data_IF_098930497628
#
_entry.id   IF_098930497628
#
_cell.length_a   1.000
_cell.length_b   1.000
_cell.length_c   1.000
_cell.angle_alpha   90.00
_cell.angle_beta   90.00
_cell.angle_gamma   90.00
#
_symmetry.space_group_name_H-M   'P 1'
#
loop_
_entity.id
_entity.type
_entity.pdbx_description
1 polymer ?
#
# COMPACT_ATOMS: atom_id res chain seq x y z
N UNK A 1 13.28 20.61 4.50
CA UNK A 1 12.39 20.09 5.48
C UNK A 1 11.22 19.54 4.56
N UNK A 2 11.54 17.85 5.06
CA UNK A 2 10.23 17.27 3.52
C UNK A 2 8.85 17.51 4.19
N UNK A 3 7.90 17.62 3.33
CA UNK A 3 6.17 17.78 4.15
C UNK A 3 5.99 16.68 3.40
N UNK A 4 5.71 16.10 4.04
CA UNK A 4 4.64 15.00 4.31
C UNK A 4 3.14 15.80 4.16
N UNK A 5 2.77 15.43 2.93
CA UNK A 5 1.10 16.22 2.08
C UNK A 5 -0.20 16.39 3.16
N UNK A 6 -0.09 15.12 3.65
CA UNK A 6 -1.17 15.21 4.35
C UNK A 6 -1.01 15.36 6.05
N UNK A 7 -1.01 16.22 6.36
CA UNK A 7 -1.31 16.54 7.92
C UNK A 7 -2.25 15.78 8.26
N UNK A 8 -2.17 15.05 9.55
CA UNK A 8 -3.38 14.23 10.57
C UNK A 8 -4.54 15.80 10.38
N UNK A 9 -5.73 15.60 9.96
CA UNK A 9 -6.43 16.81 10.26
C UNK A 9 -7.09 16.88 11.72
N UNK A 10 -6.39 17.77 12.96
CA UNK A 10 -7.33 17.52 13.54
C UNK A 10 -8.85 18.20 14.10
N UNK A 11 -9.68 16.85 14.33
CA UNK A 11 -11.10 17.08 14.71
C UNK A 11 -11.63 17.83 15.63
N UNK A 12 -10.89 17.03 16.90
CA UNK A 12 -11.04 17.38 18.28
C UNK A 12 -12.04 16.81 18.98
N UNK A 13 -12.13 15.51 18.37
CA UNK A 13 -13.25 14.64 18.70
C UNK A 13 -12.84 13.20 19.56
N UNK A 14 -13.36 13.32 20.23
CA UNK A 14 -13.45 11.66 21.08
C UNK A 14 -14.94 11.17 20.38
N UNK A 15 -14.59 10.03 19.39
CA UNK A 15 -15.65 9.11 19.90
C UNK A 15 -15.46 7.67 20.81
N UNK A 16 -16.41 7.85 21.61
CA UNK A 16 -17.19 6.33 22.36
C UNK A 16 -18.25 5.86 22.00
N UNK A 17 -18.76 4.25 22.29
CA UNK A 17 -19.84 3.40 21.66
C UNK A 17 -19.62 2.58 22.66
N UNK A 18 -20.63 1.62 23.23
CA UNK A 18 -21.10 0.63 23.50
C UNK A 18 -20.99 -0.54 22.62
N UNK A 19 -21.15 -0.12 21.25
CA UNK A 19 -21.20 -0.88 20.51
C UNK A 19 -20.46 -0.75 19.08
N UNK A 20 -20.00 -1.22 18.60
CA UNK A 20 -18.22 -1.17 18.10
C UNK A 20 -19.07 -0.85 16.30
N UNK A 21 -19.66 -1.87 15.84
CA UNK A 21 -20.70 -1.63 14.79
C UNK A 21 -21.31 -0.27 14.53
N UNK A 22 -21.79 0.24 15.51
CA UNK A 22 -22.21 1.74 15.53
C UNK A 22 -21.72 2.54 15.76
N UNK A 23 -20.45 2.53 16.19
CA UNK A 23 -19.69 3.48 16.06
C UNK A 23 -18.71 3.45 14.62
N UNK A 24 -18.59 2.28 14.19
CA UNK A 24 -17.80 2.58 12.56
C UNK A 24 -19.34 3.16 11.48
N UNK A 25 -19.92 2.86 11.82
CA UNK A 25 -21.42 3.35 11.31
C UNK A 25 -21.30 5.07 11.28
N UNK A 26 -21.13 5.17 12.57
CA UNK A 26 -21.21 7.00 12.82
C UNK A 26 -19.77 7.42 11.94
N UNK A 27 -18.88 6.53 12.35
CA UNK A 27 -17.59 7.45 11.63
C UNK A 27 -17.78 7.30 10.37
N UNK A 28 -18.07 6.16 9.63
CA UNK A 28 -18.08 6.22 8.33
C UNK A 28 -18.84 7.95 7.61
N UNK A 29 -19.99 7.65 8.25
CA UNK A 29 -20.38 8.62 7.84
C UNK A 29 -20.09 10.33 7.89
N UNK A 30 -19.61 10.15 9.27
CA UNK A 30 -18.74 11.59 9.48
C UNK A 30 -17.60 11.48 8.37
N UNK A 31 -16.94 10.52 7.56
CA UNK A 31 -15.81 10.56 6.72
C UNK A 31 -16.36 10.29 5.20
N UNK A 32 -17.89 11.08 5.23
CA UNK A 32 -18.32 10.86 4.19
C UNK A 32 -18.62 9.80 2.84
N UNK A 33 -18.48 8.70 3.93
CA UNK A 33 -18.50 7.28 2.79
C UNK A 33 -20.23 6.98 3.16
N UNK A 34 -20.45 6.26 1.98
CA UNK A 34 -21.45 5.07 2.19
C UNK A 34 -20.87 3.66 2.94
N UNK A 35 -21.77 3.60 4.33
CA UNK A 35 -21.91 2.55 4.71
C UNK A 35 -22.13 0.93 4.10
N UNK A 36 -22.83 1.37 3.02
CA UNK A 36 -23.33 0.14 2.34
C UNK A 36 -22.07 -0.49 1.45
N UNK A 37 -21.51 0.40 1.29
CA UNK A 37 -20.50 0.43 0.33
C UNK A 37 -19.07 -0.60 1.15
N UNK A 38 -19.11 -0.49 2.49
CA UNK A 38 -18.03 -0.75 3.28
C UNK A 38 -17.82 -2.14 3.61
N UNK A 39 -17.15 -3.38 2.57
CA UNK A 39 -17.52 -4.68 2.77
C UNK A 39 -17.39 -5.42 4.58
N UNK A 40 -16.51 -4.40 5.34
CA UNK A 40 -17.01 -5.26 6.67
C UNK A 40 -17.91 -5.17 7.62
N UNK A 41 -18.64 -3.67 7.29
CA UNK A 41 -19.54 -3.27 8.07
C UNK A 41 -20.68 -4.39 7.30
N UNK A 42 -20.60 -4.49 6.35
CA UNK A 42 -22.14 -5.13 5.38
C UNK A 42 -21.49 -6.80 6.04
N UNK A 43 -20.26 -7.43 6.50
CA UNK A 43 -20.04 -8.65 6.49
C UNK A 43 -20.66 -8.72 8.00
N UNK A 44 -20.54 -7.88 8.82
CA UNK A 44 -21.33 -8.08 10.07
C UNK A 44 -22.69 -7.81 10.01
N UNK A 45 -23.37 -6.91 9.18
CA UNK A 45 -24.79 -6.93 9.67
C UNK A 45 -25.16 -8.03 8.68
N UNK A 46 -24.93 -8.88 7.68
CA UNK A 46 -24.93 -10.44 7.46
C UNK A 46 -24.44 -11.36 8.29
N UNK A 47 -23.95 -11.03 9.43
CA UNK A 47 -23.85 -12.21 10.43
C UNK A 47 -24.98 -12.12 11.50
N UNK A 48 -25.76 -11.25 11.16
CA UNK A 48 -26.56 -10.70 12.00
C UNK A 48 -26.31 -10.04 13.34
N UNK A 49 -25.28 -9.21 13.48
CA UNK A 49 -24.85 -8.16 14.23
C UNK A 49 -25.85 -6.44 13.88
N UNK A 50 -25.79 -5.77 15.07
CA UNK A 50 -26.91 -4.87 14.99
C UNK A 50 -25.57 -3.53 15.75
N UNK A 51 -26.18 -2.33 15.23
CA UNK A 51 -27.24 -2.10 14.67
C UNK A 51 -27.09 -1.63 13.15
N UNK A 52 -27.91 -1.67 12.02
CA UNK A 52 -28.06 -2.04 10.71
C UNK A 52 -28.29 -0.63 9.92
N UNK A 53 -28.55 0.38 10.48
CA UNK A 53 -28.67 1.85 10.26
C UNK A 53 -28.51 2.92 11.27
N UNK A 54 -28.30 3.95 10.73
CA UNK A 54 -28.02 5.09 11.83
C UNK A 54 -28.99 5.55 12.32
N UNK A 55 -30.53 5.35 12.27
CA UNK A 55 -31.81 5.97 12.76
C UNK A 55 -31.77 4.80 14.24
N UNK A 56 -30.99 3.44 14.08
CA UNK A 56 -31.14 3.01 14.99
C UNK A 56 -30.31 3.34 16.33
N UNK A 57 -29.26 4.43 16.24
CA UNK A 57 -28.20 4.85 16.87
C UNK A 57 -28.36 6.36 17.79
N UNK A 58 -28.63 6.30 19.12
CA UNK A 58 -28.71 6.97 19.55
C UNK A 58 -27.10 8.17 19.70
N UNK A 59 -26.96 9.18 19.27
CA UNK A 59 -26.10 10.22 19.59
C UNK A 59 -25.98 11.23 20.54
N UNK A 60 -25.13 11.26 21.55
CA UNK A 60 -25.07 11.90 22.71
C UNK A 60 -23.97 12.60 22.68
N UNK A 61 -24.08 13.60 23.30
CA UNK A 61 -22.69 14.60 23.49
C UNK A 61 -22.96 16.24 23.67
N UNK A 62 -21.61 16.72 23.79
CA UNK A 62 -21.47 18.24 23.67
C UNK A 62 -21.35 18.81 22.35
N UNK A 63 -21.23 18.00 22.01
CA UNK A 63 -20.36 18.58 19.82
C UNK A 63 -21.48 17.65 19.37
N UNK A 64 -22.20 18.93 18.33
CA UNK A 64 -22.84 18.91 17.27
C UNK A 64 -22.63 17.74 16.11
N UNK A 65 -23.18 16.84 15.23
CA UNK A 65 -22.85 16.18 14.85
C UNK A 65 -22.46 16.74 13.12
N UNK A 66 -23.26 17.67 13.00
CA UNK A 66 -23.58 18.36 11.58
C UNK A 66 -22.27 19.53 11.64
N UNK A 67 -22.09 19.91 13.00
CA UNK A 67 -20.55 20.80 12.87
C UNK A 67 -19.06 19.60 12.24
N UNK A 68 -19.37 18.45 12.86
CA UNK A 68 -18.44 17.40 12.41
C UNK A 68 -18.43 17.25 11.14
N UNK A 69 -19.75 16.85 10.56
CA UNK A 69 -20.06 16.95 8.97
C UNK A 69 -19.11 17.50 8.18
N UNK A 70 -19.57 18.86 8.69
CA UNK A 70 -19.14 20.14 8.29
C UNK A 70 -17.69 20.16 7.45
N UNK A 71 -16.53 20.09 9.09
CA UNK A 71 -15.18 20.01 9.28
C UNK A 71 -14.69 18.64 8.44
N UNK A 72 -15.42 17.84 8.41
CA UNK A 72 -15.23 16.43 7.24
C UNK A 72 -15.29 16.99 6.12
N UNK A 73 -16.59 17.86 5.39
CA UNK A 73 -16.95 17.91 4.08
C UNK A 73 -16.18 17.73 2.78
N UNK A 74 -14.55 18.44 3.42
CA UNK A 74 -13.00 18.66 2.59
C UNK A 74 -12.63 17.91 2.34
N UNK A 75 -12.31 16.80 3.68
CA UNK A 75 -11.59 15.26 3.43
C UNK A 75 -11.71 14.05 2.27
N UNK A 76 -10.42 14.58 1.47
CA UNK A 76 -10.30 13.34 0.67
C UNK A 76 -9.87 11.43 1.69
N UNK A 77 -10.23 10.68 1.06
CA UNK A 77 -9.73 9.54 2.10
C UNK A 77 -8.86 8.94 1.76
N UNK A 78 -8.04 9.60 0.83
CA UNK A 78 -6.93 9.31 -0.13
C UNK A 78 -7.11 7.84 -0.79
N UNK A 79 -7.91 7.28 -0.89
CA UNK A 79 -8.26 5.77 -2.17
C UNK A 79 -8.34 6.31 -2.74
N UNK A 80 -7.09 6.62 -4.06
CA UNK A 80 -7.18 6.97 -5.10
C UNK A 80 -6.73 5.21 -5.61
N UNK A 81 -6.81 5.13 -7.05
CA UNK A 81 -6.27 3.83 -8.09
C UNK A 81 -5.12 4.27 -8.19
N UNK A 82 -4.26 3.44 -8.62
CA UNK A 82 -2.84 3.65 -8.67
C UNK A 82 -2.86 4.32 -10.24
N UNK A 83 -3.64 3.93 -10.94
CA UNK A 83 -3.67 4.47 -12.38
C UNK A 83 -4.53 5.95 -12.23
N UNK A 84 -4.90 6.81 -11.21
CA UNK A 84 -5.27 7.84 -11.29
C UNK A 84 -4.31 8.34 -10.56
N UNK A 85 -3.06 8.57 -10.11
CA UNK A 85 -2.32 9.15 -9.26
C UNK A 85 -1.56 10.05 -10.60
N UNK A 86 -2.07 11.30 -10.09
CA UNK A 86 -0.89 12.11 -11.34
C UNK A 86 0.64 12.53 -11.52
N UNK A 87 0.98 11.32 -12.51
CA UNK A 87 2.66 11.29 -12.68
C UNK A 87 2.58 11.27 -14.20
N UNK A 88 3.78 11.76 -14.74
CA UNK A 88 3.93 11.32 -15.98
C UNK A 88 3.92 10.08 -16.99
N UNK A 89 3.88 8.45 -15.75
CA UNK A 89 3.84 7.31 -16.23
C UNK A 89 2.19 6.98 -16.52
N UNK A 90 2.53 6.43 -17.65
CA UNK A 90 0.97 5.86 -18.29
C UNK A 90 0.60 4.45 -17.66
N UNK A 91 0.04 4.24 -16.50
CA UNK A 91 0.16 3.38 -15.45
C UNK A 91 -1.51 2.18 -16.20
N UNK A 92 -1.50 0.83 -15.94
CA UNK A 92 -2.34 -0.18 -16.46
C UNK A 92 -2.33 -0.97 -15.53
N UNK A 93 -3.36 -1.10 -14.73
CA UNK A 93 -3.71 -2.14 -14.12
C UNK A 93 -4.93 -2.97 -14.44
N UNK A 94 -4.35 -4.24 -15.09
CA UNK A 94 -5.20 -5.61 -15.15
C UNK A 94 -5.48 -6.31 -13.91
N UNK A 95 -5.78 -7.70 -13.88
CA UNK A 95 -6.47 -8.41 -13.13
C UNK A 95 -5.32 -9.63 -13.12
N UNK A 96 -5.66 -9.69 -11.45
CA UNK A 96 -5.93 -9.21 -10.33
C UNK A 96 -5.57 -7.90 -9.91
N UNK A 97 -7.07 -7.23 -9.36
CA UNK A 97 -6.00 -5.83 -8.61
C UNK A 97 -6.06 -6.26 -6.92
N UNK A 98 -4.64 -5.39 -6.80
CA UNK A 98 -4.32 -6.26 -5.85
C UNK A 98 -3.69 -4.66 -4.72
N UNK A 99 -4.58 -4.39 -4.15
CA UNK A 99 -4.63 -2.96 -3.20
C UNK A 99 -3.51 -3.06 -2.06
N UNK A 100 -3.25 -4.66 -1.34
CA UNK A 100 -2.32 -4.65 -0.84
C UNK A 100 -1.55 -5.36 -0.99
N UNK A 101 -1.19 -5.73 -2.84
CA UNK A 101 -0.08 -6.13 -3.09
C UNK A 101 0.67 -5.37 -4.56
N UNK A 102 0.89 -5.49 -5.45
CA UNK A 102 1.90 -4.67 -6.41
C UNK A 102 1.46 -3.23 -7.01
N UNK A 103 0.12 -2.98 -6.88
CA UNK A 103 -0.25 -1.76 -7.05
C UNK A 103 -0.42 -0.92 -5.89
N UNK A 104 -0.83 -1.21 -4.67
CA UNK A 104 -0.71 -0.81 -3.51
C UNK A 104 0.60 -0.58 -3.43
N UNK A 105 2.06 -1.28 -3.05
CA UNK A 105 3.39 -0.96 -2.96
C UNK A 105 3.15 0.43 -3.95
N UNK A 106 3.23 -0.13 -5.03
CA UNK A 106 3.55 1.11 -6.25
C UNK A 106 3.15 2.45 -6.12
N UNK A 107 1.86 2.36 -5.68
CA UNK A 107 0.94 3.74 -5.23
C UNK A 107 1.44 4.55 -4.05
N UNK A 108 2.42 3.59 -2.91
CA UNK A 108 3.15 3.66 -1.76
C UNK A 108 4.50 4.56 -2.43
N UNK A 109 4.86 4.12 -3.33
CA UNK A 109 6.19 4.38 -3.81
C UNK A 109 6.21 5.88 -5.05
N UNK A 110 4.63 5.94 -5.07
CA UNK A 110 4.45 7.05 -6.12
C UNK A 110 4.32 8.61 -5.19
N UNK A 111 3.74 8.48 -4.04
CA UNK A 111 3.53 9.21 -2.83
C UNK A 111 4.67 9.00 -2.26
N UNK A 112 5.51 8.54 -1.92
CA UNK A 112 6.69 8.77 -1.23
C UNK A 112 7.82 9.98 -2.29
N UNK A 113 7.71 9.36 -3.41
CA UNK A 113 7.95 10.35 -4.61
C UNK A 113 7.65 11.52 -4.95
N UNK A 114 6.30 11.50 -4.61
CA UNK A 114 5.88 13.31 -4.64
C UNK A 114 5.75 13.90 -3.63
N UNK A 115 6.54 13.26 -2.25
CA UNK A 115 6.34 13.84 -1.05
C UNK A 115 7.79 14.73 -0.84
N UNK A 116 8.64 13.43 -1.15
CA UNK A 116 10.07 13.78 -1.02
C UNK A 116 10.91 14.21 -1.59
N UNK A 117 10.40 14.18 -3.12
CA UNK A 117 10.65 14.64 -4.30
C UNK A 117 10.08 14.79 -5.48
N UNK A 118 9.20 15.88 -5.61
CA UNK A 118 8.19 16.16 -6.34
C UNK A 118 8.46 16.64 -7.56
N UNK A 119 9.70 17.48 -7.65
CA UNK A 119 10.98 17.38 -8.87
C UNK A 119 11.49 16.19 -9.52
N UNK A 120 11.40 15.44 -8.80
CA UNK A 120 11.98 14.22 -9.74
C UNK A 120 11.06 12.96 -10.19
N UNK A 121 9.23 13.28 -9.48
CA UNK A 121 8.13 12.84 -10.20
C UNK A 121 8.21 13.89 -11.57
N UNK A 122 8.01 15.23 -11.81
CA UNK A 122 7.64 15.25 -12.72
C UNK A 122 8.83 14.55 -13.78
N UNK A 123 10.38 14.38 -13.62
CA UNK A 123 11.56 14.50 -14.67
C UNK A 123 11.10 12.28 -14.95
N UNK A 124 10.09 12.02 -14.63
CA UNK A 124 9.94 9.74 -14.54
C UNK A 124 9.90 10.37 -16.24
N UNK A 125 10.36 9.35 -17.05
CA UNK A 125 9.89 8.95 -18.27
C UNK A 125 8.83 8.64 -18.69
N UNK A 126 8.11 9.03 -19.47
CA UNK A 126 6.53 8.88 -19.99
C UNK A 126 6.84 7.23 -20.42
N UNK A 127 6.58 6.55 -19.43
CA UNK A 127 6.65 5.03 -20.42
C UNK A 127 5.46 4.33 -19.39
N UNK A 128 4.89 3.19 -20.28
CA UNK A 128 4.38 2.12 -19.70
C UNK A 128 4.18 1.71 -18.44
N UNK A 129 3.50 1.63 -17.60
CA UNK A 129 3.70 0.92 -16.27
C UNK A 129 2.46 -0.22 -16.04
N UNK A 130 2.74 -1.56 -16.57
CA UNK A 130 1.75 -2.77 -16.36
C UNK A 130 2.01 -3.45 -15.12
N UNK A 131 0.56 -3.51 -14.46
CA UNK A 131 0.54 -4.17 -13.21
C UNK A 131 -0.58 -5.00 -13.07
N UNK A 132 -0.43 -6.18 -12.68
CA UNK A 132 -1.98 -7.02 -12.68
C UNK A 132 -1.65 -7.49 -14.60
N UNK A 133 -2.49 -9.18 -14.52
CA UNK A 133 -2.49 -9.57 -16.04
C UNK A 133 -3.82 -8.48 -16.73
N UNK A 134 -3.21 -8.20 -17.92
CA UNK A 134 -3.89 -7.80 -19.24
C UNK A 134 -3.88 -8.26 -20.29
N UNK A 135 -4.76 -8.20 -21.03
CA UNK A 135 -5.42 -8.98 -22.18
C UNK A 135 -5.15 -7.82 -23.19
N UNK A 136 -5.01 -6.22 -23.22
CA UNK A 136 -4.67 -5.06 -24.08
C UNK A 136 -3.28 -5.21 -24.64
N UNK A 137 -3.03 -5.13 -25.86
CA UNK A 137 -2.04 -4.81 -26.73
C UNK A 137 -1.21 -3.61 -26.30
N UNK A 138 -0.15 -4.01 -25.64
CA UNK A 138 0.78 -2.49 -25.47
C UNK A 138 2.08 -2.94 -26.09
N UNK A 139 2.21 -2.03 -27.16
CA UNK A 139 3.51 -1.61 -27.66
C UNK A 139 4.57 -0.25 -27.44
N UNK A 140 5.41 -0.51 -26.83
CA UNK A 140 5.96 0.43 -26.77
C UNK A 140 8.12 0.63 -26.38
N UNK A 141 9.04 1.08 -26.61
CA UNK A 141 10.52 0.52 -26.38
C UNK A 141 10.79 0.20 -25.51
N UNK A 142 10.19 1.06 -24.57
CA UNK A 142 10.63 0.06 -22.96
C UNK A 142 9.27 0.43 -22.37
N UNK A 143 8.69 -0.22 -21.28
CA UNK A 143 7.43 -0.72 -20.57
C UNK A 143 8.61 -1.05 -19.17
N UNK A 144 7.69 -1.02 -18.24
CA UNK A 144 8.00 -1.38 -16.36
C UNK A 144 6.60 -2.19 -16.30
N UNK A 145 7.28 -3.50 -15.78
CA UNK A 145 6.20 -4.83 -15.68
C UNK A 145 6.64 -5.22 -14.22
N UNK A 146 5.29 -4.96 -13.36
CA UNK A 146 5.39 -4.89 -12.08
C UNK A 146 4.49 -6.74 -11.27
N UNK A 147 5.57 -7.42 -10.78
CA UNK A 147 4.87 -8.76 -10.27
C UNK A 147 4.56 -9.83 -11.50
N UNK A 148 4.18 -10.53 -10.69
CA UNK A 148 4.43 -12.25 -11.88
C UNK A 148 2.85 -12.21 -12.88
N UNK A 149 2.06 -11.82 -12.15
CA UNK A 149 0.94 -11.71 -12.69
C UNK A 149 0.83 -10.70 -14.29
N UNK A 150 1.77 -9.36 -14.11
CA UNK A 150 1.82 -8.97 -15.45
C UNK A 150 2.80 -9.35 -16.18
N UNK A 151 3.63 -10.28 -15.81
CA UNK A 151 4.67 -10.68 -16.43
C UNK A 151 3.81 -12.12 -17.63
N UNK A 152 2.36 -12.28 -17.16
CA UNK A 152 2.27 -13.24 -17.49
C UNK A 152 1.25 -12.98 -19.14
N UNK A 153 1.19 -11.25 -19.11
CA UNK A 153 -0.08 -10.59 -20.02
C UNK A 153 0.93 -10.81 -21.73
N UNK A 154 -0.10 -11.38 -22.65
CA UNK A 154 0.33 -12.13 -23.56
C UNK A 154 0.89 -11.11 -24.74
N UNK A 155 0.15 -10.05 -24.79
CA UNK A 155 0.46 -9.30 -25.56
C UNK A 155 1.03 -7.31 -25.36
N UNK A 156 2.50 -7.76 -24.58
CA UNK A 156 3.54 -6.70 -24.27
C UNK A 156 4.90 -6.77 -25.38
N UNK A 157 4.47 -6.14 -26.29
CA UNK A 157 5.59 -5.59 -26.72
C UNK A 157 6.78 -4.76 -26.85
N UNK A 158 7.73 -5.33 -26.62
CA UNK A 158 9.15 -4.39 -26.17
C UNK A 158 10.02 -4.85 -25.30
N UNK A 159 11.26 -3.83 -24.76
CA UNK A 159 11.81 -4.03 -23.87
C UNK A 159 11.42 -4.07 -22.09
N UNK A 160 10.93 -5.10 -21.40
CA UNK A 160 10.23 -5.12 -20.35
C UNK A 160 11.28 -5.03 -19.35
N UNK A 161 11.60 -4.07 -18.53
CA UNK A 161 11.97 -3.93 -17.45
C UNK A 161 10.85 -4.43 -16.13
N UNK A 162 11.16 -5.40 -16.13
CA UNK A 162 10.50 -6.34 -14.98
C UNK A 162 10.88 -6.10 -13.58
N UNK A 163 9.90 -6.34 -12.64
CA UNK A 163 10.24 -6.45 -11.39
C UNK A 163 9.59 -7.65 -10.32
N UNK A 164 9.71 -8.88 -10.29
CA UNK A 164 9.01 -10.16 -9.61
C UNK A 164 8.61 -9.71 -8.57
N UNK A 165 8.15 -10.98 -8.34
CA UNK A 165 7.27 -10.91 -7.26
C UNK A 165 5.09 -11.07 -6.95
N UNK A 166 5.24 -11.65 -5.85
CA UNK A 166 3.44 -11.68 -6.09
C UNK A 166 3.12 -11.49 -4.16
N UNK A 167 3.24 -10.17 -3.90
CA UNK A 167 3.72 -8.79 -4.48
C UNK A 167 4.95 -8.99 -4.37
N UNK A 168 5.60 -8.04 -5.14
CA UNK A 168 7.21 -8.02 -4.90
C UNK A 168 7.46 -7.35 -3.99
N UNK A 169 8.77 -7.64 -3.02
CA UNK A 169 8.91 -6.52 -1.68
C UNK A 169 8.66 -4.88 -2.04
N UNK A 170 8.81 -4.06 -1.39
CA UNK A 170 8.91 -2.31 -0.90
C UNK A 170 9.94 -2.58 -1.49
N UNK A 171 10.92 -2.71 -0.77
CA UNK A 171 12.50 -2.62 -0.69
C UNK A 171 12.67 -3.40 -2.56
N UNK A 172 12.51 -4.25 -2.56
CA UNK A 172 12.92 -4.61 -4.17
C UNK A 172 12.45 -3.65 -5.22
N UNK A 173 11.20 -3.30 -4.53
CA UNK A 173 10.62 -1.82 -5.63
C UNK A 173 11.29 -0.91 -5.12
N UNK A 174 11.62 -0.19 -4.43
CA UNK A 174 12.35 0.58 -4.39
C UNK A 174 13.73 0.98 -5.29
N UNK A 175 14.53 -0.28 -4.91
CA UNK A 175 15.54 -0.47 -5.67
C UNK A 175 15.64 -0.45 -7.07
N UNK A 176 15.03 -1.54 -7.54
CA UNK A 176 14.76 -1.44 -9.14
C UNK A 176 14.36 -0.22 -9.62
N UNK A 177 13.00 0.54 -9.13
CA UNK A 177 12.59 1.71 -9.44
C UNK A 177 14.02 2.76 -9.19
N UNK A 178 15.00 2.84 -8.09
CA UNK A 178 15.79 4.00 -8.45
C UNK A 178 17.17 3.55 -9.27
N UNK A 179 17.49 2.43 -10.03
CA UNK A 179 18.14 1.70 -10.70
C UNK A 179 17.82 1.89 -11.96
N UNK A 180 16.70 1.87 -12.31
CA UNK A 180 15.47 1.60 -13.54
C UNK A 180 15.17 3.27 -13.98
N UNK A 181 15.34 4.07 -13.19
CA UNK A 181 14.75 5.31 -13.28
C UNK A 181 15.54 6.49 -12.74
N UNK A 182 16.89 5.82 -12.54
CA UNK A 182 17.67 6.81 -12.01
C UNK A 182 17.33 8.18 -10.68
N UNK A 183 16.23 7.88 -10.44
CA UNK A 183 15.56 8.74 -9.25
C UNK A 183 15.81 7.99 -7.93
N UNK A 184 17.31 8.35 -7.31
CA UNK A 184 17.81 8.19 -6.79
C UNK A 184 17.84 9.63 -5.71
N UNK A 185 17.69 8.88 -4.17
CA UNK A 185 16.80 9.88 -3.57
C UNK A 185 15.66 10.54 -3.59
N UNK A 186 14.90 10.14 -2.49
CA UNK A 186 14.77 10.36 -0.80
C UNK A 186 14.79 9.11 0.39
N UNK A 187 14.72 7.95 -0.85
CA UNK A 187 13.48 7.04 -0.46
C UNK A 187 14.95 5.84 0.35
N UNK A 188 16.31 5.62 -0.23
CA UNK A 188 17.27 4.97 0.44
C UNK A 188 18.26 5.63 1.75
N UNK A 189 17.53 5.66 2.98
CA UNK A 189 18.02 6.15 3.76
C UNK A 189 19.55 4.57 4.14
N UNK A 190 20.78 5.43 3.85
CA UNK A 190 21.72 4.23 3.41
C UNK A 190 22.03 3.70 4.68
N UNK A 191 21.45 3.63 5.66
CA UNK A 191 21.54 2.69 7.02
C UNK A 191 20.53 1.71 6.48
N UNK A 192 19.79 2.00 6.12
CA UNK A 192 18.55 0.89 6.30
C UNK A 192 18.85 -0.01 5.28
N UNK A 193 19.50 0.43 4.20
CA UNK A 193 19.80 -0.53 2.77
C UNK A 193 20.76 -1.45 3.57
N UNK A 194 22.44 -0.40 4.21
CA UNK A 194 23.34 -1.30 4.89
C UNK A 194 22.82 -2.41 6.12
N UNK A 195 21.78 -1.93 6.39
CA UNK A 195 20.88 -2.90 7.49
C UNK A 195 20.28 -4.22 6.64
N UNK A 196 19.54 -3.71 5.96
CA UNK A 196 19.30 -4.73 4.99
C UNK A 196 19.37 -5.73 3.94
N UNK A 197 20.14 -5.39 3.70
CA UNK A 197 21.30 -5.81 1.99
C UNK A 197 22.80 -6.50 2.83
N UNK A 198 23.09 -5.46 3.47
CA UNK A 198 24.65 -6.15 4.45
C UNK A 198 24.33 -7.05 5.79
N UNK A 199 23.94 -6.03 6.82
CA UNK A 199 24.16 -6.28 8.09
C UNK A 199 22.89 -7.86 8.34
N UNK A 200 21.44 -7.51 7.85
CA UNK A 200 20.52 -8.60 8.48
C UNK A 200 20.81 -10.10 7.46
N UNK A 201 21.11 -10.59 6.30
CA UNK A 201 21.80 -11.07 6.05
C UNK A 201 23.08 -11.91 6.30
N UNK A 202 24.06 -10.88 6.60
CA UNK A 202 25.42 -11.48 7.93
C UNK A 202 24.73 -12.06 8.79
N UNK A 203 24.26 -11.21 9.71
CA UNK A 203 23.46 -11.63 11.13
C UNK A 203 22.89 -12.82 10.88
N UNK A 204 21.86 -13.51 9.93
CA UNK A 204 21.05 -14.57 9.43
C UNK A 204 22.37 -15.80 9.33
N UNK A 205 23.23 -15.60 8.68
CA UNK A 205 24.31 -16.25 8.39
C UNK A 205 25.06 -16.87 9.13
N UNK A 206 25.25 -15.51 10.17
CA UNK A 206 26.24 -15.54 11.69
C UNK A 206 25.42 -17.16 12.56
N UNK A 207 23.80 -16.42 12.77
CA UNK A 207 23.18 -17.46 13.47
C UNK A 207 22.73 -18.59 13.18
N UNK A 208 22.82 -18.79 11.40
CA UNK A 208 22.79 -20.23 10.95
C UNK A 208 24.43 -21.25 11.16
N UNK A 209 25.15 -20.31 11.35
CA UNK A 209 26.60 -20.72 11.04
C UNK A 209 26.89 -21.54 12.98
N UNK A 210 26.15 -20.60 13.78
CA UNK A 210 26.10 -20.95 15.19
C UNK A 210 25.30 -21.94 15.85
N UNK A 211 23.96 -22.24 14.89
CA UNK A 211 23.13 -23.06 14.66
C UNK A 211 23.77 -24.58 14.41
N UNK A 212 24.30 -24.79 13.40
CA UNK A 212 25.10 -25.85 13.90
C UNK A 212 26.43 -26.27 14.35
N UNK A 213 26.73 -25.59 14.71
CA UNK A 213 27.68 -25.51 16.20
C UNK A 213 27.27 -26.22 17.46
N UNK A 214 26.07 -26.04 17.52
CA UNK A 214 25.31 -26.41 18.56
C UNK A 214 24.64 -28.30 18.49
N UNK A 215 24.47 -28.49 17.12
CA UNK A 215 24.13 -30.28 17.48
C UNK A 215 25.45 -30.87 17.27
N UNK A 216 26.39 -30.93 18.16
CA UNK A 216 27.24 -31.95 17.92
C UNK A 216 26.20 -33.45 19.03
N UNK A 217 26.14 -34.70 18.56
CA UNK A 217 25.70 -35.69 18.43
C UNK A 217 25.84 -35.97 20.41
N UNK A 218 24.63 -36.63 20.85
CA UNK A 218 24.68 -37.58 22.02
C UNK A 218 24.29 -38.79 21.12
N UNK A 219 24.87 -39.93 21.68
CA UNK A 219 24.64 -41.29 21.23
C UNK A 219 23.25 -41.96 21.75
N UNK A 220 22.36 -42.42 21.32
CA UNK A 220 21.18 -43.22 22.18
C UNK A 220 21.82 -44.15 22.80
N UNK A 221 21.99 -43.90 24.18
CA UNK A 221 22.47 -45.06 25.37
C UNK A 221 21.05 -45.77 25.44
N UNK A 222 21.36 -46.99 25.65
CA UNK A 222 20.09 -47.67 25.80
C UNK A 222 20.08 -47.90 27.29
N UNK A 223 18.92 -48.16 27.80
CA UNK A 223 18.37 -48.21 29.33
C UNK A 223 16.75 -48.71 29.38
#
# INVERSE_FOLDING_TARGET
MGRFREHGHPLGLIMVADNPLAHDLVAAKLLHLDPSQIGHLQAAILRGYTPVSLDDIEILGDYPLAEILNKTAGLSTGMIRVEEFPSPLSIRSGTPYCTGGCQGIFLDWLYMLNDRAPQKLGRLPAIPVIIGRTEEEITAPRMLVIGDCAAQSPHLHGKQLRIAGCPPTHRDLILQMALKTRAFAPFIRADMVWDSYAVYPWRKWLKRKNRKVGQGDEPEGQG
#
